data_IF_140073599849
#
_entry.id   IF_140073599849
#
_cell.length_a   1.000
_cell.length_b   1.000
_cell.length_c   1.000
_cell.angle_alpha   90.00
_cell.angle_beta   90.00
_cell.angle_gamma   90.00
#
_symmetry.space_group_name_H-M   'P 1'
#
loop_
_entity.id
_entity.type
_entity.pdbx_description
1 polymer ?
#
# COMPACT_ATOMS: atom_id res chain seq x y z
N UNK A 1 15.40 29.73 57.77
CA UNK A 1 14.93 30.85 57.34
C UNK A 1 14.51 30.80 56.03
N UNK A 2 15.51 30.23 55.05
CA UNK A 2 15.45 30.06 53.64
C UNK A 2 14.80 28.95 53.39
N UNK A 3 14.80 28.02 53.89
CA UNK A 3 13.36 26.69 53.80
C UNK A 3 12.13 26.97 53.40
N UNK A 4 11.75 27.78 53.86
CA UNK A 4 10.26 28.96 54.45
C UNK A 4 9.83 29.53 53.18
N UNK A 5 10.83 30.56 52.94
CA UNK A 5 10.75 31.39 51.82
C UNK A 5 10.72 30.94 50.63
N UNK A 6 11.34 29.69 50.41
CA UNK A 6 11.11 28.83 49.19
C UNK A 6 9.82 28.28 48.90
N UNK A 7 9.05 27.96 50.08
CA UNK A 7 7.81 27.33 49.88
C UNK A 7 6.80 28.01 50.03
N UNK A 8 6.71 29.10 50.62
CA UNK A 8 5.73 30.53 50.25
C UNK A 8 5.94 30.97 48.41
N UNK A 9 6.85 30.97 48.09
CA UNK A 9 7.27 31.40 46.63
C UNK A 9 6.33 30.22 45.26
N UNK A 10 6.60 28.81 46.15
CA UNK A 10 6.18 28.04 45.45
C UNK A 10 4.19 27.90 45.84
N UNK A 11 3.68 28.10 46.81
CA UNK A 11 2.73 28.30 47.05
C UNK A 11 1.75 29.58 46.47
N UNK A 12 1.88 30.26 46.22
CA UNK A 12 1.51 31.70 45.61
C UNK A 12 1.44 31.36 43.75
N UNK A 13 1.42 30.40 43.80
CA UNK A 13 1.61 29.99 42.18
C UNK A 13 -0.45 30.89 41.56
N UNK A 14 -0.95 31.63 42.12
CA UNK A 14 -2.19 32.08 41.43
C UNK A 14 -2.91 30.95 40.69
N UNK A 15 -3.20 29.76 41.06
CA UNK A 15 -4.35 29.19 40.44
C UNK A 15 -5.42 29.77 40.27
N UNK A 16 -5.72 30.76 38.93
CA UNK A 16 -6.76 31.07 38.46
C UNK A 16 -7.51 29.71 37.44
N UNK A 17 -8.61 29.51 37.80
CA UNK A 17 -9.06 28.39 37.08
C UNK A 17 -9.46 29.02 35.76
N UNK A 18 -9.51 28.48 34.85
CA UNK A 18 -9.71 28.90 33.28
C UNK A 18 -11.13 28.73 33.17
N UNK A 19 -11.60 29.73 33.77
CA UNK A 19 -12.76 30.51 33.24
C UNK A 19 -13.69 30.44 31.83
N UNK A 20 -12.36 30.15 31.10
CA UNK A 20 -12.87 30.44 29.55
C UNK A 20 -14.13 29.32 28.94
N UNK A 21 -13.86 28.34 29.28
CA UNK A 21 -15.49 27.21 29.20
C UNK A 21 -16.22 26.82 30.08
N UNK A 22 -16.98 27.41 30.70
CA UNK A 22 -18.50 26.93 31.41
C UNK A 22 -19.38 26.18 30.66
N UNK A 23 -19.55 25.02 30.70
CA UNK A 23 -20.85 24.08 30.87
C UNK A 23 -21.82 23.68 31.59
N UNK A 24 -22.53 23.54 31.45
CA UNK A 24 -23.75 23.31 32.84
C UNK A 24 -23.70 21.65 32.98
N UNK A 25 -23.43 21.26 34.14
CA UNK A 25 -23.75 19.50 34.25
C UNK A 25 -24.92 18.92 33.62
N UNK A 26 -26.27 19.74 33.59
CA UNK A 26 -27.10 19.13 32.44
C UNK A 26 -26.68 19.23 31.17
N UNK A 27 -26.17 20.36 30.87
CA UNK A 27 -25.67 20.16 28.97
C UNK A 27 -24.91 18.97 28.96
N UNK A 28 -23.60 18.79 29.75
CA UNK A 28 -23.54 17.87 29.59
C UNK A 28 -23.94 16.43 29.47
N UNK A 29 -24.63 16.18 30.35
CA UNK A 29 -25.00 14.91 30.52
C UNK A 29 -25.98 14.77 29.10
N UNK A 30 -26.39 16.37 28.25
CA UNK A 30 -27.43 16.17 27.71
C UNK A 30 -26.54 15.36 26.23
N UNK A 31 -25.06 16.07 25.97
CA UNK A 31 -24.10 15.45 25.53
C UNK A 31 -23.57 14.06 25.70
N UNK A 32 -23.79 13.67 26.11
CA UNK A 32 -23.29 12.51 26.73
C UNK A 32 -24.26 11.11 25.90
N UNK A 33 -25.92 11.76 26.55
CA UNK A 33 -26.83 10.84 26.02
C UNK A 33 -27.08 10.84 24.60
N UNK A 34 -26.57 12.04 24.03
CA UNK A 34 -26.31 11.88 22.51
C UNK A 34 -25.31 11.19 21.71
N UNK A 35 -24.09 11.20 22.77
CA UNK A 35 -22.74 9.90 21.74
C UNK A 35 -23.30 8.82 22.44
N UNK A 36 -24.21 8.07 23.77
CA UNK A 36 -24.64 7.03 24.03
C UNK A 36 -25.77 6.78 22.84
N UNK A 37 -26.34 7.58 22.64
CA UNK A 37 -27.65 6.72 21.77
C UNK A 37 -27.25 6.99 20.06
N UNK A 38 -26.28 7.40 20.28
CA UNK A 38 -25.46 7.56 18.47
C UNK A 38 -25.93 8.20 17.84
N UNK A 39 -26.44 9.56 17.84
CA UNK A 39 -27.29 10.33 16.94
C UNK A 39 -26.95 11.43 16.53
N UNK A 40 -26.25 11.32 15.26
CA UNK A 40 -25.51 12.11 14.60
C UNK A 40 -26.03 13.53 14.38
N UNK A 41 -27.77 13.71 14.34
CA UNK A 41 -28.21 14.96 14.00
C UNK A 41 -28.28 15.95 16.17
N UNK A 42 -28.81 15.22 16.82
CA UNK A 42 -28.09 15.77 17.77
C UNK A 42 -27.02 16.20 18.35
N UNK A 43 -25.97 15.44 17.90
CA UNK A 43 -24.50 15.85 18.13
C UNK A 43 -24.38 16.89 17.56
N UNK A 44 -24.70 17.10 15.93
CA UNK A 44 -24.55 18.40 15.37
C UNK A 44 -25.45 19.13 15.69
N UNK A 45 -26.47 19.06 16.47
CA UNK A 45 -27.27 20.60 17.11
C UNK A 45 -26.71 21.02 18.27
N UNK A 46 -25.88 19.91 19.15
CA UNK A 46 -25.62 20.47 19.99
C UNK A 46 -23.82 21.27 19.89
N UNK A 47 -23.41 20.33 18.93
CA UNK A 47 -21.94 21.06 18.32
C UNK A 47 -22.05 22.40 17.94
N UNK A 48 -23.45 23.11 17.49
CA UNK A 48 -23.68 24.44 16.55
C UNK A 48 -24.21 25.52 18.12
N UNK A 49 -24.78 24.57 19.32
CA UNK A 49 -25.32 25.22 20.04
C UNK A 49 -24.35 25.48 21.29
N UNK A 50 -23.27 24.78 21.60
CA UNK A 50 -22.35 25.01 22.71
C UNK A 50 -20.82 25.45 21.81
N UNK A 51 -20.68 25.44 20.72
CA UNK A 51 -19.59 25.73 19.84
C UNK A 51 -18.94 24.69 19.72
N UNK A 52 -17.59 24.69 19.08
CA UNK A 52 -16.88 23.48 18.82
C UNK A 52 -15.84 23.13 19.87
N UNK A 53 -15.20 23.93 20.36
CA UNK A 53 -14.54 23.84 21.27
C UNK A 53 -15.24 23.13 22.76
N UNK A 54 -16.05 23.26 23.51
CA UNK A 54 -16.67 22.82 24.46
C UNK A 54 -17.25 21.43 23.88
N UNK A 55 -17.81 21.48 22.86
CA UNK A 55 -18.56 20.12 22.38
C UNK A 55 -17.54 19.10 21.97
N UNK A 56 -16.22 19.36 21.49
CA UNK A 56 -15.11 18.47 21.46
C UNK A 56 -14.49 17.90 22.33
N UNK A 57 -13.79 19.01 23.55
CA UNK A 57 -13.57 18.76 25.39
C UNK A 57 -14.62 17.74 25.70
N UNK A 58 -15.49 18.16 25.39
CA UNK A 58 -17.02 16.73 26.47
C UNK A 58 -16.87 15.46 25.69
N UNK A 59 -16.62 15.79 24.59
CA UNK A 59 -16.97 14.47 23.38
C UNK A 59 -15.20 13.60 23.57
N UNK A 60 -14.51 14.37 23.63
CA UNK A 60 -13.54 13.48 24.13
C UNK A 60 -13.16 12.74 25.32
N UNK A 61 -13.40 13.32 26.50
CA UNK A 61 -13.89 13.18 27.60
C UNK A 61 -14.66 12.14 28.31
N UNK A 62 -15.43 11.85 26.95
CA UNK A 62 -16.29 10.47 26.84
C UNK A 62 -16.46 9.86 25.91
N UNK A 63 -14.85 9.23 25.08
CA UNK A 63 -14.91 8.65 24.06
C UNK A 63 -15.54 7.27 24.32
N UNK A 64 -15.13 6.81 25.46
CA UNK A 64 -15.97 5.51 25.69
C UNK A 64 -16.89 5.12 25.04
N UNK A 65 -18.18 6.07 25.28
CA UNK A 65 -19.24 6.16 24.81
C UNK A 65 -19.66 5.57 23.25
N UNK A 66 -18.19 6.08 22.64
CA UNK A 66 -18.47 6.08 20.75
C UNK A 66 -18.91 4.74 20.80
N UNK A 67 -19.54 4.29 20.25
CA UNK A 67 -19.80 2.87 19.87
C UNK A 67 -18.93 2.25 18.71
N UNK A 68 -18.77 1.32 18.52
CA UNK A 68 -18.02 0.55 17.00
C UNK A 68 -18.86 0.85 16.07
N UNK A 69 -19.76 0.47 15.73
CA UNK A 69 -20.60 0.58 14.87
C UNK A 69 -21.12 2.08 14.34
N UNK A 70 -21.81 2.73 15.50
CA UNK A 70 -21.71 4.00 15.15
C UNK A 70 -20.63 4.84 14.58
N UNK A 71 -19.26 4.44 15.05
CA UNK A 71 -18.40 5.15 13.75
C UNK A 71 -18.03 4.87 12.59
N UNK A 72 -18.38 3.69 12.70
CA UNK A 72 -18.15 2.77 11.06
C UNK A 72 -18.82 3.73 10.12
N UNK A 73 -20.46 4.39 10.47
CA UNK A 73 -21.06 5.32 9.72
C UNK A 73 -19.67 6.61 9.20
N UNK A 74 -19.91 6.48 7.47
CA UNK A 74 -19.20 7.67 6.90
C UNK A 74 -19.23 9.03 7.39
N UNK A 75 -20.79 9.15 7.41
CA UNK A 75 -20.94 10.57 7.99
C UNK A 75 -20.87 11.26 9.33
N UNK A 76 -20.80 9.79 10.16
CA UNK A 76 -20.26 10.29 11.54
C UNK A 76 -18.79 10.61 11.30
N UNK A 77 -17.74 9.84 10.76
CA UNK A 77 -16.75 10.14 10.77
C UNK A 77 -16.55 11.56 10.01
N UNK A 78 -16.77 11.55 9.10
CA UNK A 78 -16.67 13.23 8.53
C UNK A 78 -17.21 14.18 9.05
N UNK A 79 -18.12 14.10 9.94
CA UNK A 79 -18.38 15.16 11.23
C UNK A 79 -17.39 15.55 11.99
N UNK A 80 -16.89 14.13 12.98
CA UNK A 80 -16.31 13.93 13.90
C UNK A 80 -14.42 14.79 13.07
N UNK A 81 -14.15 14.39 12.32
CA UNK A 81 -13.03 14.90 11.35
C UNK A 81 -13.22 16.48 10.88
N UNK A 82 -14.37 17.16 10.49
CA UNK A 82 -14.51 18.19 10.31
C UNK A 82 -14.70 19.14 11.73
N UNK A 83 -15.09 18.40 12.60
CA UNK A 83 -15.86 19.40 13.75
C UNK A 83 -14.33 19.17 14.64
N UNK A 84 -13.25 18.25 14.99
CA UNK A 84 -11.89 18.21 15.26
C UNK A 84 -10.96 18.65 14.88
N UNK A 85 -10.88 18.95 13.36
CA UNK A 85 -10.22 19.73 12.60
C UNK A 85 -10.02 21.08 12.48
N UNK A 86 -11.52 21.62 12.98
CA UNK A 86 -11.45 23.07 13.08
C UNK A 86 -10.86 23.73 14.32
N UNK A 87 -10.52 22.75 15.50
CA UNK A 87 -10.09 23.71 16.77
C UNK A 87 -8.53 23.69 16.04
N UNK A 88 -8.08 24.51 17.13
CA UNK A 88 -6.64 25.47 16.90
C UNK A 88 -5.74 24.21 17.18
N UNK A 89 -4.99 24.03 16.83
CA UNK A 89 -4.24 23.08 16.87
C UNK A 89 -3.14 22.61 17.84
N UNK A 90 -2.81 23.28 19.27
CA UNK A 90 -2.44 23.38 20.59
C UNK A 90 -3.61 23.24 21.50
N UNK A 91 -5.10 23.86 21.23
CA UNK A 91 -6.00 23.24 22.22
C UNK A 91 -6.62 21.82 21.61
N UNK A 92 -6.72 21.03 20.41
CA UNK A 92 -6.40 20.15 19.73
C UNK A 92 -5.67 19.12 20.14
N UNK A 93 -4.72 18.94 20.27
CA UNK A 93 -3.45 18.32 20.74
C UNK A 93 -3.76 18.47 22.37
N UNK A 94 -4.07 19.44 23.13
CA UNK A 94 -4.39 19.00 24.59
C UNK A 94 -5.18 18.33 24.91
N UNK A 95 -6.51 18.78 23.99
CA UNK A 95 -7.97 17.70 24.61
C UNK A 95 -7.19 16.43 24.66
N UNK A 96 -6.80 16.08 23.43
CA UNK A 96 -6.86 14.68 22.81
C UNK A 96 -5.95 13.54 23.60
N UNK A 97 -5.13 14.41 23.52
CA UNK A 97 -3.53 13.17 24.64
C UNK A 97 -4.04 12.30 25.48
N UNK A 98 -5.00 12.70 26.21
CA UNK A 98 -5.59 11.76 26.74
C UNK A 98 -6.61 10.10 26.54
N UNK A 99 -6.68 10.43 24.83
CA UNK A 99 -7.14 9.17 24.86
C UNK A 99 -6.02 9.14 23.76
N UNK A 100 -5.28 9.77 23.13
CA UNK A 100 -3.89 9.24 22.63
C UNK A 100 -3.25 8.06 23.74
N UNK A 101 -2.89 8.94 24.11
CA UNK A 101 -2.00 8.13 25.72
C UNK A 101 -2.83 7.38 26.40
N UNK A 102 -3.75 6.88 26.13
CA UNK A 102 -4.75 5.63 26.62
C UNK A 102 -4.84 5.95 27.87
N UNK A 103 -4.88 7.30 28.51
CA UNK A 103 -5.60 7.58 30.11
C UNK A 103 -7.21 7.52 29.92
N UNK A 104 -7.85 7.90 28.66
CA UNK A 104 -9.08 7.22 28.57
C UNK A 104 -8.93 6.10 27.53
N UNK A 105 -10.28 5.55 27.67
CA UNK A 105 -10.62 4.73 27.23
C UNK A 105 -11.40 4.86 26.16
N UNK A 106 -11.10 4.17 24.72
CA UNK A 106 -11.81 4.66 23.71
C UNK A 106 -11.97 3.37 22.68
N UNK A 107 -13.00 3.16 21.77
CA UNK A 107 -12.88 2.01 21.06
C UNK A 107 -11.63 1.82 19.99
N UNK A 108 -10.75 0.98 19.52
CA UNK A 108 -9.94 0.81 18.53
C UNK A 108 -9.81 1.45 17.32
N UNK A 109 -11.02 2.10 16.73
CA UNK A 109 -11.27 2.39 15.76
C UNK A 109 -11.35 3.73 15.57
N UNK A 110 -11.89 4.07 16.93
CA UNK A 110 -11.60 5.71 16.84
C UNK A 110 -10.57 6.45 18.09
N UNK A 111 -9.98 5.42 18.60
CA UNK A 111 -8.43 6.00 18.72
C UNK A 111 -7.35 6.20 17.50
N UNK A 112 -7.59 5.08 16.62
CA UNK A 112 -6.66 5.30 15.46
C UNK A 112 -7.02 6.12 14.49
N UNK A 113 -8.43 6.41 14.64
CA UNK A 113 -8.73 7.91 13.94
C UNK A 113 -8.20 9.24 14.56
N UNK A 114 -8.39 9.28 15.85
CA UNK A 114 -7.66 10.27 16.53
C UNK A 114 -6.55 10.38 16.54
N UNK A 115 -5.66 9.18 16.78
CA UNK A 115 -4.08 9.15 16.61
C UNK A 115 -4.04 9.78 15.11
N UNK A 116 -4.34 9.39 14.06
CA UNK A 116 -4.16 9.96 13.19
C UNK A 116 -4.25 11.71 12.83
N UNK A 117 -4.95 12.11 13.13
CA UNK A 117 -5.54 13.62 13.78
C UNK A 117 -4.49 14.10 14.47
N UNK A 118 -3.89 13.57 15.61
CA UNK A 118 -3.56 13.83 16.98
C UNK A 118 -2.07 14.27 15.57
N UNK A 119 -1.32 13.52 14.99
CA UNK A 119 0.11 13.55 14.88
C UNK A 119 0.03 14.30 13.79
N UNK A 120 -1.10 14.47 12.81
CA UNK A 120 -1.05 15.90 12.12
C UNK A 120 -0.93 17.21 12.25
N UNK A 121 -1.45 17.17 14.03
CA UNK A 121 -1.12 18.89 14.30
C UNK A 121 -0.27 18.80 16.03
N UNK A 122 0.54 17.37 16.14
CA UNK A 122 1.50 17.48 17.08
C UNK A 122 2.32 18.13 17.11
N UNK A 123 3.33 18.75 17.82
CA UNK A 123 4.74 19.37 17.78
C UNK A 123 5.69 17.91 17.52
N UNK A 124 6.37 18.77 16.45
CA UNK A 124 7.92 17.58 15.85
C UNK A 124 8.31 17.07 17.06
N UNK A 125 8.32 17.50 18.06
CA UNK A 125 9.50 17.20 18.89
C UNK A 125 8.41 15.74 20.13
N UNK A 126 7.12 15.87 19.95
CA UNK A 126 6.26 15.15 20.74
C UNK A 126 6.16 13.79 19.26
N UNK A 127 5.87 14.16 17.74
CA UNK A 127 6.20 12.95 16.87
C UNK A 127 7.59 12.31 17.30
N UNK A 128 8.84 12.77 17.67
CA UNK A 128 9.93 11.94 17.68
C UNK A 128 10.00 11.27 19.36
N UNK A 129 9.39 11.86 20.31
CA UNK A 129 8.88 10.76 21.37
C UNK A 129 8.05 9.83 21.18
N UNK A 130 7.03 10.17 20.39
CA UNK A 130 6.50 9.02 19.86
C UNK A 130 7.11 8.10 19.07
N UNK A 131 7.41 7.95 18.10
CA UNK A 131 8.63 7.20 17.56
C UNK A 131 9.14 6.60 18.08
N UNK A 132 10.19 6.89 19.10
CA UNK A 132 11.05 6.17 19.94
C UNK A 132 10.61 5.49 20.95
N UNK A 133 9.40 5.92 21.23
CA UNK A 133 8.57 4.63 22.21
C UNK A 133 7.91 3.31 21.74
N UNK A 134 8.97 2.67 21.88
CA UNK A 134 8.47 1.12 21.03
C UNK A 134 7.04 0.71 21.76
N UNK A 135 6.08 1.37 22.94
CA UNK A 135 5.02 0.79 23.63
C UNK A 135 4.45 0.99 22.39
N UNK A 136 4.41 2.30 21.55
CA UNK A 136 2.92 2.86 20.67
C UNK A 136 3.12 2.22 19.42
N UNK A 137 1.88 2.18 19.20
CA UNK A 137 1.13 1.67 17.47
C UNK A 137 2.18 1.68 16.56
N UNK A 138 2.57 0.72 15.78
CA UNK A 138 3.36 0.77 14.91
C UNK A 138 2.36 1.77 13.39
N UNK A 139 1.07 1.86 13.46
CA UNK A 139 0.77 3.00 12.94
C UNK A 139 1.26 4.42 13.24
N UNK A 140 0.98 4.83 14.50
CA UNK A 140 0.92 6.31 15.43
C UNK A 140 2.89 6.49 15.26
N UNK A 141 3.78 4.99 15.04
CA UNK A 141 4.70 5.81 15.51
C UNK A 141 5.21 5.75 13.27
N UNK A 142 4.53 5.15 12.45
CA UNK A 142 4.87 5.28 10.96
C UNK A 142 4.55 6.88 10.91
N UNK A 143 3.37 7.60 10.98
CA UNK A 143 2.57 8.42 10.34
C UNK A 143 3.96 9.55 11.40
N UNK A 144 4.09 9.84 12.77
CA UNK A 144 4.83 10.46 12.99
C UNK A 144 6.43 10.30 12.73
N UNK A 145 7.01 9.17 12.46
CA UNK A 145 8.43 9.15 11.15
C UNK A 145 7.50 9.37 9.74
N UNK A 146 6.76 9.75 9.70
CA UNK A 146 6.11 10.20 7.79
C UNK A 146 7.06 11.47 8.59
N UNK A 147 6.34 12.34 9.39
CA UNK A 147 6.04 13.80 9.76
C UNK A 147 7.81 14.32 9.83
N UNK A 148 8.89 13.38 10.38
CA UNK A 148 9.85 13.27 11.04
C UNK A 148 11.15 13.13 9.55
N UNK A 149 10.70 12.60 8.70
CA UNK A 149 11.18 12.64 7.27
C UNK A 149 10.99 13.76 6.48
N UNK A 150 9.54 14.41 6.71
CA UNK A 150 9.16 15.83 5.84
C UNK A 150 9.97 16.96 6.49
N UNK A 151 10.66 16.85 7.83
CA UNK A 151 11.38 17.82 8.70
C UNK A 151 13.05 17.74 7.93
N UNK A 152 12.96 16.35 8.04
CA UNK A 152 14.58 16.11 7.74
C UNK A 152 14.62 16.79 6.34
N UNK A 153 14.20 16.57 5.00
CA UNK A 153 14.23 16.89 3.70
C UNK A 153 14.06 18.11 3.57
N UNK A 154 13.50 19.24 4.48
CA UNK A 154 13.91 20.44 4.39
C UNK A 154 15.06 21.30 4.81
N UNK A 155 16.23 20.32 5.60
CA UNK A 155 17.50 20.32 5.65
C UNK A 155 18.78 19.60 4.96
N UNK A 156 18.13 18.39 4.73
CA UNK A 156 19.65 17.23 4.56
C UNK A 156 18.23 16.39 3.40
N UNK A 157 17.97 16.59 2.15
CA UNK A 157 17.40 16.16 1.19
C UNK A 157 18.20 15.42 0.49
N UNK A 158 19.30 15.58 0.36
CA UNK A 158 20.64 14.63 -0.92
C UNK A 158 20.70 13.29 0.50
N UNK A 159 20.72 13.49 1.92
CA UNK A 159 21.13 12.30 2.71
C UNK A 159 19.52 11.76 2.71
N UNK A 160 18.45 11.79 2.39
CA UNK A 160 17.20 11.05 2.91
C UNK A 160 17.74 9.89 2.16
N UNK A 161 18.11 9.27 1.62
CA UNK A 161 17.93 7.57 1.37
C UNK A 161 18.57 6.94 2.44
N UNK A 162 20.07 7.34 2.73
CA UNK A 162 20.55 7.09 3.82
C UNK A 162 20.08 6.76 5.21
N UNK A 163 19.39 8.55 5.62
CA UNK A 163 18.52 8.51 6.71
C UNK A 163 17.78 7.25 6.77
N UNK A 164 16.65 7.00 5.73
CA UNK A 164 15.70 6.46 5.40
C UNK A 164 16.21 4.31 6.04
N UNK A 165 17.10 4.21 5.24
CA UNK A 165 18.24 3.32 5.52
C UNK A 165 18.42 2.76 6.85
N UNK A 166 19.06 4.15 7.60
CA UNK A 166 19.68 3.95 9.13
C UNK A 166 18.34 3.68 10.12
N UNK A 167 17.54 4.02 9.69
CA UNK A 167 16.10 4.33 10.58
C UNK A 167 15.07 2.66 10.52
N UNK A 168 15.41 2.56 9.15
CA UNK A 168 14.38 1.08 8.80
C UNK A 168 15.14 0.03 9.09
N UNK A 169 16.91 -0.08 9.04
CA UNK A 169 17.68 -1.00 10.40
C UNK A 169 17.73 -0.98 11.38
N UNK A 170 17.11 -0.23 11.90
CA UNK A 170 17.10 0.58 13.52
C UNK A 170 15.21 -0.09 13.97
N UNK A 171 14.43 0.08 13.16
CA UNK A 171 12.67 -0.14 13.27
C UNK A 171 12.59 -0.78 12.03
N UNK A 172 12.81 -2.72 12.25
CA UNK A 172 12.11 -2.79 11.20
C UNK A 172 10.90 -3.42 10.99
N UNK A 173 9.89 -3.48 12.23
CA UNK A 173 8.91 -3.38 12.43
C UNK A 173 7.97 -2.01 11.35
N UNK A 174 8.61 -0.62 11.31
CA UNK A 174 8.31 0.50 10.86
C UNK A 174 8.59 0.16 9.12
N UNK A 175 9.98 -0.15 8.64
CA UNK A 175 9.98 -0.64 7.26
C UNK A 175 8.70 -1.81 6.33
N UNK A 176 9.03 -3.32 7.68
CA UNK A 176 7.96 -3.73 7.48
C UNK A 176 6.04 -3.13 7.13
N UNK A 177 5.80 -2.44 7.84
CA UNK A 177 4.71 -1.75 8.23
C UNK A 177 4.21 -0.56 6.74
N UNK A 178 5.17 -0.21 6.49
CA UNK A 178 5.57 1.13 5.16
C UNK A 178 5.67 0.09 4.07
N UNK A 179 6.26 -0.87 4.00
CA UNK A 179 6.10 -2.09 3.02
C UNK A 179 4.67 -2.78 2.89
N UNK A 180 4.22 -2.82 3.53
CA UNK A 180 2.98 -4.25 3.17
C UNK A 180 1.36 -3.21 3.84
N UNK A 181 1.30 -2.45 3.93
CA UNK A 181 0.23 -1.59 5.02
C UNK A 181 0.20 -0.41 4.49
N UNK A 182 1.00 0.73 4.56
CA UNK A 182 1.36 1.94 4.02
C UNK A 182 1.75 1.77 2.32
N UNK A 183 1.09 1.88 1.43
CA UNK A 183 1.49 1.67 -0.14
C UNK A 183 2.23 3.39 -0.13
N UNK A 184 1.15 4.19 0.36
CA UNK A 184 1.92 5.95 -0.20
C UNK A 184 2.81 6.43 0.61
N UNK A 185 3.31 5.60 1.92
CA UNK A 185 4.46 6.94 2.92
C UNK A 185 5.68 6.95 1.43
N UNK A 186 6.08 6.18 0.45
CA UNK A 186 7.21 6.32 -0.25
C UNK A 186 6.40 7.44 -1.56
N UNK A 187 5.16 7.26 -1.63
CA UNK A 187 4.63 8.59 -2.50
C UNK A 187 4.55 9.44 -1.94
N UNK A 188 4.43 10.05 -0.47
CA UNK A 188 3.98 10.82 0.17
C UNK A 188 5.39 11.88 0.43
N UNK A 189 6.73 11.03 0.40
CA UNK A 189 7.95 11.70 0.71
C UNK A 189 8.70 11.94 -0.67
N UNK A 190 8.73 10.77 -1.66
CA UNK A 190 9.23 11.07 -2.90
C UNK A 190 9.01 11.92 -3.92
N UNK A 191 7.55 12.04 -4.33
CA UNK A 191 7.46 13.19 -4.91
C UNK A 191 7.39 14.79 -4.16
N UNK A 192 7.78 14.71 -3.14
CA UNK A 192 8.21 16.08 -2.45
C UNK A 192 9.32 16.74 -2.92
N UNK A 193 10.22 16.17 -3.71
CA UNK A 193 11.86 15.76 -3.78
C UNK A 193 12.08 16.86 -4.74
N UNK A 194 13.06 18.09 -4.77
CA UNK A 194 13.60 18.61 -5.01
C UNK A 194 14.44 18.31 -6.03
N UNK A 195 15.73 17.67 -5.39
CA UNK A 195 16.82 16.59 -6.17
C UNK A 195 16.40 15.35 -6.12
N UNK A 196 15.53 15.11 -7.66
CA UNK A 196 14.95 13.87 -7.81
C UNK A 196 15.93 12.97 -8.89
N UNK A 197 17.34 13.47 -9.09
CA UNK A 197 18.11 13.06 -10.01
C UNK A 197 19.15 12.56 -8.90
N UNK A 198 19.57 12.77 -8.56
CA UNK A 198 20.72 12.29 -6.98
C UNK A 198 20.08 11.03 -6.35
N UNK A 199 19.09 11.56 -5.92
CA UNK A 199 18.53 10.22 -4.85
C UNK A 199 18.06 8.92 -5.95
N UNK A 200 17.76 9.13 -7.06
CA UNK A 200 17.64 7.82 -7.92
C UNK A 200 18.78 7.54 -8.54
N UNK A 201 20.30 8.14 -8.88
CA UNK A 201 21.25 7.62 -8.98
C UNK A 201 21.55 6.86 -7.65
N UNK A 202 21.59 7.37 -6.56
CA UNK A 202 22.19 7.05 -4.71
C UNK A 202 20.85 5.43 -4.98
N UNK A 203 19.86 5.06 -5.33
CA UNK A 203 19.20 3.85 -5.37
C UNK A 203 19.65 2.93 -6.11
N UNK A 204 20.14 3.13 -7.44
CA UNK A 204 20.57 2.43 -8.74
C UNK A 204 21.93 1.91 -8.16
N UNK A 205 22.63 2.67 -7.35
CA UNK A 205 23.97 2.11 -7.17
C UNK A 205 24.00 1.41 -5.82
N UNK A 206 23.18 1.48 -4.44
CA UNK A 206 23.47 1.22 -3.37
C UNK A 206 22.45 0.16 -3.00
N UNK A 207 21.05 -0.19 -4.18
CA UNK A 207 20.27 -1.11 -4.09
C UNK A 207 19.71 -2.27 -5.00
N UNK A 208 21.12 -2.15 -5.39
CA UNK A 208 21.38 -3.18 -6.81
C UNK A 208 21.92 -4.82 -6.19
N UNK A 209 22.01 -4.63 -5.20
CA UNK A 209 22.23 -6.45 -4.31
C UNK A 209 21.23 -7.50 -4.56
N UNK A 210 21.23 -8.60 -4.52
CA UNK A 210 20.60 -9.36 -4.20
C UNK A 210 18.99 -9.37 -3.67
N UNK A 211 18.87 -8.89 -2.35
CA UNK A 211 18.15 -8.62 -1.60
C UNK A 211 16.95 -7.34 -2.32
N UNK A 212 17.08 -7.08 -3.53
CA UNK A 212 15.87 -6.45 -4.40
C UNK A 212 15.08 -5.77 -3.58
N UNK A 213 15.13 -4.81 -2.93
CA UNK A 213 13.70 -4.55 -1.94
C UNK A 213 12.98 -3.51 -3.08
N UNK A 214 12.00 -4.30 -3.29
CA UNK A 214 11.17 -3.83 -4.60
C UNK A 214 10.56 -2.60 -3.89
N UNK A 215 10.46 -1.98 -2.75
CA UNK A 215 10.39 -1.09 -2.24
C UNK A 215 11.10 1.02 -2.83
N UNK A 216 12.38 0.11 -2.93
CA UNK A 216 13.17 1.11 -3.42
C UNK A 216 13.44 1.28 -4.93
N UNK A 217 12.93 0.39 -5.78
CA UNK A 217 12.81 0.27 -6.65
C UNK A 217 11.05 0.86 -7.79
N UNK A 218 10.16 0.77 -6.48
CA UNK A 218 9.13 1.03 -6.74
C UNK A 218 9.30 2.76 -6.61
N UNK A 219 10.10 3.09 -5.52
CA UNK A 219 10.13 5.00 -5.27
C UNK A 219 11.05 5.12 -6.64
N UNK A 220 11.64 4.74 -7.55
CA UNK A 220 12.06 5.56 -8.76
C UNK A 220 10.65 5.79 -9.53
N UNK A 221 9.67 5.16 -9.54
CA UNK A 221 8.74 5.51 -10.70
C UNK A 221 8.07 6.74 -9.77
N UNK A 222 8.18 7.38 -8.13
CA UNK A 222 7.27 8.49 -7.62
C UNK A 222 8.33 9.49 -8.17
N UNK A 223 9.52 9.66 -8.43
CA UNK A 223 10.28 10.42 -8.92
C UNK A 223 9.65 10.97 -10.09
N UNK A 224 9.44 10.22 -11.34
CA UNK A 224 8.76 10.40 -12.40
C UNK A 224 10.26 10.39 -13.40
N UNK A 225 10.27 11.34 -14.58
CA UNK A 225 11.26 11.61 -15.57
C UNK A 225 12.47 11.61 -14.83
N UNK A 226 12.85 12.30 -13.88
CA UNK A 226 14.23 11.90 -13.51
C UNK A 226 14.35 10.52 -13.23
N UNK A 227 13.73 9.87 -12.52
CA UNK A 227 14.10 8.31 -12.25
C UNK A 227 13.98 7.75 -13.36
N UNK A 228 13.18 8.05 -14.46
CA UNK A 228 13.64 7.45 -15.69
C UNK A 228 15.01 7.50 -16.51
N UNK A 229 15.27 8.81 -16.67
CA UNK A 229 16.34 9.51 -17.12
C UNK A 229 17.67 8.29 -16.37
N UNK A 230 17.72 8.84 -14.95
CA UNK A 230 18.35 7.97 -14.62
C UNK A 230 18.65 6.77 -14.59
N UNK A 231 17.30 6.20 -14.83
CA UNK A 231 17.69 4.47 -14.81
C UNK A 231 17.78 3.77 -16.04
N UNK A 232 17.65 5.42 -17.04
CA UNK A 232 18.05 5.02 -18.82
C UNK A 232 19.65 4.50 -18.74
N UNK A 233 20.07 5.94 -17.88
CA UNK A 233 21.75 6.41 -17.91
C UNK A 233 22.16 5.08 -17.08
N UNK A 234 21.70 4.58 -16.27
CA UNK A 234 22.67 3.30 -15.34
C UNK A 234 22.49 2.57 -16.34
N UNK A 235 21.45 2.18 -17.43
CA UNK A 235 21.29 0.82 -17.52
C UNK A 235 22.37 0.97 -19.01
N UNK A 236 22.52 2.11 -19.70
CA UNK A 236 23.57 2.29 -20.68
C UNK A 236 25.20 2.00 -19.98
N UNK A 237 25.58 2.99 -19.13
CA UNK A 237 26.33 2.21 -18.15
C UNK A 237 26.71 0.95 -17.90
N UNK A 238 25.74 0.38 -17.14
CA UNK A 238 26.21 -1.36 -16.78
C UNK A 238 25.67 -2.25 -18.02
N UNK A 239 25.70 -1.88 -18.89
CA UNK A 239 25.34 -2.49 -20.41
C UNK A 239 25.92 -4.21 -20.53
N UNK A 240 27.11 -4.19 -19.67
CA UNK A 240 27.30 -5.84 -19.59
C UNK A 240 27.16 -6.60 -18.48
N UNK A 241 25.94 -6.20 -17.53
CA UNK A 241 25.59 -6.77 -16.29
C UNK A 241 24.52 -7.92 -16.65
N UNK A 242 24.81 -8.95 -16.82
CA UNK A 242 23.77 -9.98 -17.47
C UNK A 242 22.27 -10.13 -16.44
N UNK A 243 23.12 -10.08 -14.82
CA UNK A 243 22.23 -10.30 -13.88
C UNK A 243 20.88 -9.31 -13.36
N UNK A 244 21.78 -7.98 -13.12
CA UNK A 244 20.99 -7.41 -12.72
C UNK A 244 19.91 -6.61 -14.23
N UNK A 245 20.59 -6.15 -15.73
CA UNK A 245 19.95 -5.75 -16.78
C UNK A 245 18.22 -6.45 -16.85
N UNK A 246 18.42 -7.74 -16.71
CA UNK A 246 16.93 -8.15 -16.53
C UNK A 246 16.00 -7.71 -15.54
N UNK A 247 16.38 -7.80 -14.70
CA UNK A 247 15.21 -6.73 -13.07
C UNK A 247 15.22 -5.29 -13.18
N UNK A 248 15.94 -4.44 -13.93
CA UNK A 248 16.09 -3.26 -14.26
C UNK A 248 15.00 -2.99 -15.53
N UNK A 249 15.26 -3.55 -16.70
CA UNK A 249 14.61 -3.43 -17.96
C UNK A 249 13.09 -3.83 -17.55
N UNK A 250 12.82 -5.45 -17.05
CA UNK A 250 11.94 -5.95 -17.75
C UNK A 250 10.80 -5.30 -16.08
N UNK A 251 11.72 -5.59 -15.06
CA UNK A 251 10.79 -4.96 -13.76
C UNK A 251 10.72 -3.85 -13.33
N UNK A 252 11.80 -2.85 -13.47
CA UNK A 252 11.45 -1.52 -13.40
C UNK A 252 11.11 -0.55 -14.10
N UNK A 253 11.55 -0.52 -15.63
CA UNK A 253 11.30 0.35 -16.37
C UNK A 253 9.79 0.03 -16.76
N UNK A 254 9.68 -1.11 -17.20
CA UNK A 254 8.42 -1.45 -17.61
C UNK A 254 7.27 -0.12 -17.06
N UNK A 255 7.58 -0.46 -15.35
CA UNK A 255 6.27 0.35 -14.76
C UNK A 255 6.48 1.87 -15.34
N UNK A 256 7.53 2.71 -15.77
CA UNK A 256 7.21 4.17 -16.13
C UNK A 256 6.39 4.29 -17.40
N UNK A 257 5.43 3.88 -17.74
CA UNK A 257 4.81 3.48 -19.42
C UNK A 257 3.91 5.04 -19.42
N UNK A 258 3.57 5.13 -17.77
CA UNK A 258 3.20 6.67 -17.82
C UNK A 258 3.17 7.71 -18.62
N UNK A 259 4.83 7.78 -18.19
CA UNK A 259 5.61 9.09 -18.66
C UNK A 259 4.67 9.33 -20.24
N UNK A 260 5.24 10.33 -20.86
CA UNK A 260 4.81 11.02 -21.82
C UNK A 260 6.11 10.90 -22.98
N UNK A 261 7.46 10.93 -22.70
CA UNK A 261 8.50 10.75 -22.92
C UNK A 261 9.04 9.34 -23.47
N UNK A 262 8.17 8.71 -22.91
CA UNK A 262 8.36 6.72 -22.34
C UNK A 262 8.39 6.01 -24.13
N UNK A 263 7.60 6.20 -25.04
CA UNK A 263 7.70 5.80 -26.61
C UNK A 263 8.87 6.15 -27.00
N UNK A 264 9.10 7.27 -26.99
CA UNK A 264 10.74 8.14 -28.02
C UNK A 264 11.67 7.61 -27.26
N UNK A 265 11.60 7.70 -26.03
CA UNK A 265 12.92 6.92 -25.48
C UNK A 265 13.48 5.74 -25.55
N UNK A 266 12.27 4.69 -25.57
CA UNK A 266 12.28 3.44 -25.57
C UNK A 266 12.88 3.07 -27.12
N UNK A 267 12.49 3.86 -28.03
CA UNK A 267 12.66 3.82 -29.56
C UNK A 267 14.01 4.02 -29.59
N UNK A 268 14.34 5.13 -29.27
CA UNK A 268 15.81 6.28 -28.91
C UNK A 268 16.96 4.91 -28.76
N UNK A 269 16.63 4.66 -27.36
CA UNK A 269 17.49 3.71 -26.66
C UNK A 269 17.46 2.30 -27.29
N UNK A 270 16.71 1.82 -28.55
CA UNK A 270 16.64 0.34 -28.73
C UNK A 270 17.61 0.69 -30.27
N UNK A 271 17.42 1.57 -30.77
CA UNK A 271 18.00 1.75 -32.03
C UNK A 271 20.01 2.52 -31.77
N UNK A 272 20.00 2.42 -30.30
CA UNK A 272 21.35 3.30 -30.27
C UNK A 272 22.31 1.99 -30.10
N UNK A 273 23.65 2.41 -30.34
CA UNK A 273 24.47 1.29 -30.56
C UNK A 273 25.16 0.94 -28.57
N UNK A 274 24.70 2.19 -28.13
CA UNK A 274 25.08 1.89 -26.86
C UNK A 274 24.65 1.14 -25.98
N UNK A 275 23.42 -0.06 -26.35
CA UNK A 275 22.34 -0.38 -25.94
C UNK A 275 22.15 -1.69 -26.58
N UNK A 276 22.98 -1.96 -28.03
CA UNK A 276 23.03 -3.32 -28.51
C UNK A 276 22.51 -4.60 -27.69
N UNK A 277 23.52 -4.87 -26.83
CA UNK A 277 23.39 -5.56 -26.02
C UNK A 277 21.85 -6.05 -25.36
N UNK A 278 21.01 -5.06 -25.22
CA UNK A 278 19.87 -5.09 -24.29
C UNK A 278 18.56 -5.11 -25.25
N UNK A 279 18.93 -4.47 -26.22
CA UNK A 279 17.53 -4.76 -27.03
C UNK A 279 16.67 -5.81 -27.40
N UNK A 280 16.59 -6.90 -27.32
CA UNK A 280 16.28 -8.02 -26.73
C UNK A 280 15.22 -7.97 -25.77
N UNK A 281 16.35 -7.40 -24.17
CA UNK A 281 15.54 -6.97 -22.88
C UNK A 281 14.24 -6.10 -23.72
N UNK A 282 14.48 -5.15 -24.19
CA UNK A 282 13.58 -3.87 -24.11
C UNK A 282 12.26 -4.39 -25.21
N UNK A 283 12.42 -5.62 -25.97
CA UNK A 283 11.14 -5.89 -26.53
C UNK A 283 10.18 -7.14 -25.51
N UNK A 284 11.33 -7.36 -24.62
CA UNK A 284 10.59 -8.83 -23.88
C UNK A 284 9.94 -7.45 -22.78
N UNK A 285 10.35 -6.81 -22.25
CA UNK A 285 9.84 -5.40 -21.76
C UNK A 285 8.15 -5.34 -21.88
N UNK A 286 7.91 -4.97 -23.29
CA UNK A 286 6.65 -4.63 -23.77
C UNK A 286 5.86 -5.59 -23.99
N UNK A 287 6.32 -7.17 -23.62
CA UNK A 287 5.89 -8.56 -23.62
C UNK A 287 3.95 -8.24 -22.97
N UNK A 288 3.18 -8.51 -23.04
CA UNK A 288 1.82 -9.25 -22.09
C UNK A 288 2.27 -10.45 -21.46
N UNK A 289 1.93 -10.06 -20.05
CA UNK A 289 0.95 -9.78 -19.04
C UNK A 289 1.68 -8.36 -18.59
N UNK A 290 3.17 -8.83 -18.75
CA UNK A 290 4.47 -7.56 -17.56
C UNK A 290 4.28 -6.04 -17.97
N UNK A 291 4.55 -5.73 -19.37
CA UNK A 291 3.59 -4.41 -19.83
C UNK A 291 2.47 -4.24 -19.52
N UNK A 292 1.95 -2.42 -19.39
CA UNK A 292 0.57 -2.48 -19.28
C UNK A 292 -0.48 -1.90 -19.99
N UNK A 293 0.23 -1.05 -21.04
CA UNK A 293 -0.29 -0.06 -22.21
C UNK A 293 -0.39 -0.57 -22.83
N UNK A 294 -1.06 -1.88 -23.75
CA UNK A 294 -0.73 -2.23 -25.04
C UNK A 294 -0.76 -1.04 -26.28
N UNK A 295 -1.53 0.21 -26.55
CA UNK A 295 -1.34 1.08 -27.22
C UNK A 295 0.11 1.48 -27.29
N UNK A 296 0.64 1.73 -26.21
CA UNK A 296 1.98 2.03 -26.21
C UNK A 296 2.80 1.18 -26.84
N UNK A 297 2.72 0.01 -26.35
CA UNK A 297 3.81 -1.24 -26.61
C UNK A 297 3.37 -1.65 -28.46
N UNK A 298 2.57 -1.17 -28.76
CA UNK A 298 2.18 -1.38 -30.14
C UNK A 298 2.47 0.12 -30.94
N UNK A 299 2.25 1.19 -30.64
CA UNK A 299 3.24 2.03 -30.87
C UNK A 299 4.37 2.23 -30.96
N UNK A 300 5.61 1.94 -30.13
CA UNK A 300 7.04 1.74 -30.00
C UNK A 300 7.09 0.27 -30.98
N UNK A 301 6.36 -0.88 -31.59
CA UNK A 301 6.83 -1.69 -32.31
C UNK A 301 6.63 -1.37 -33.54
N UNK A 302 5.30 -0.15 -33.76
CA UNK A 302 5.18 0.32 -35.43
C UNK A 302 6.38 1.08 -35.91
N UNK A 303 6.16 2.25 -34.32
CA UNK A 303 7.38 2.95 -34.93
C UNK A 303 9.14 2.46 -35.17
N UNK A 304 9.09 1.58 -34.37
CA UNK A 304 10.47 0.35 -34.86
C UNK A 304 10.73 0.10 -35.91
N UNK A 305 9.45 -0.56 -36.70
CA UNK A 305 9.54 -0.97 -38.04
C UNK A 305 9.02 0.15 -38.97
N UNK A 306 8.65 1.23 -38.80
CA UNK A 306 8.93 2.30 -39.64
C UNK A 306 10.24 3.23 -39.59
N UNK A 307 11.14 2.50 -38.68
CA UNK A 307 12.86 3.10 -38.73
C UNK A 307 13.74 2.72 -39.83
N UNK A 308 12.97 0.98 -39.61
CA UNK A 308 13.72 -0.38 -40.59
C UNK A 308 14.05 -1.14 -40.01
N UNK A 309 13.43 -1.03 -38.50
CA UNK A 309 14.36 -1.85 -37.71
C UNK A 309 14.22 -3.65 -37.87
N UNK A 310 14.95 -4.26 -38.51
CA UNK A 310 14.81 -6.07 -38.23
C UNK A 310 14.91 -6.31 -36.93
N UNK A 311 13.76 -7.38 -36.54
CA UNK A 311 13.62 -8.54 -35.34
C UNK A 311 14.45 -9.48 -35.57
N UNK A 312 14.92 -10.08 -34.57
CA UNK A 312 15.94 -11.48 -34.56
C UNK A 312 14.24 -12.09 -34.55
N UNK A 313 14.80 -13.67 -34.71
CA UNK A 313 13.85 -14.57 -34.32
C UNK A 313 13.49 -15.00 -32.99
N UNK A 314 13.75 -14.57 -32.39
CA UNK A 314 13.23 -14.34 -30.66
C UNK A 314 12.58 -13.35 -30.96
N UNK A 315 12.87 -12.14 -31.06
CA UNK A 315 12.30 -11.15 -31.02
C UNK A 315 10.74 -11.20 -31.21
N UNK A 316 10.89 -11.31 -32.89
CA UNK A 316 9.69 -11.47 -33.80
C UNK A 316 8.57 -12.08 -32.84
N UNK A 317 8.84 -13.38 -32.14
CA UNK A 317 7.85 -14.06 -31.70
C UNK A 317 7.24 -13.26 -30.44
N UNK A 318 7.91 -12.23 -30.02
CA UNK A 318 7.93 -11.00 -28.56
C UNK A 318 6.65 -10.11 -29.34
N UNK A 319 7.25 -9.74 -30.63
CA UNK A 319 6.33 -8.88 -31.86
C UNK A 319 4.96 -9.16 -32.10
N UNK A 320 5.05 -10.21 -32.24
CA UNK A 320 3.86 -10.97 -33.02
C UNK A 320 2.76 -11.33 -31.72
N UNK A 321 3.23 -11.20 -30.58
CA UNK A 321 2.65 -11.10 -29.38
C UNK A 321 1.99 -10.36 -28.94
N UNK A 322 2.20 -9.22 -29.15
CA UNK A 322 1.86 -7.58 -28.85
C UNK A 322 1.18 -7.03 -29.97
N UNK A 323 1.63 -7.32 -31.53
CA UNK A 323 0.63 -6.88 -32.33
C UNK A 323 -0.63 -7.26 -32.32
N UNK A 324 -0.41 -8.80 -31.83
CA UNK A 324 -1.70 -10.00 -31.78
C UNK A 324 -2.48 -9.62 -29.96
N UNK A 325 -1.98 -8.66 -29.68
CA UNK A 325 -2.50 -8.31 -28.18
C UNK A 325 -4.12 -7.80 -28.36
N UNK A 326 -4.96 -8.32 -27.94
CA UNK A 326 -5.88 -7.64 -27.86
C UNK A 326 -6.95 -7.44 -26.14
N UNK A 327 -7.44 -6.66 -26.45
CA UNK A 327 -7.98 -6.05 -24.83
C UNK A 327 -8.85 -7.06 -24.57
N UNK A 328 -9.51 -7.41 -25.43
CA UNK A 328 -10.45 -9.05 -25.02
C UNK A 328 -9.16 -10.15 -25.29
N UNK A 329 -8.50 -10.49 -24.13
CA UNK A 329 -9.33 -11.73 -23.90
C UNK A 329 -8.49 -12.62 -22.68
N UNK A 330 -9.57 -12.58 -21.77
CA UNK A 330 -8.78 -13.87 -20.77
C UNK A 330 -9.24 -15.05 -21.68
N UNK A 331 -9.80 -16.33 -21.13
CA UNK A 331 -9.68 -16.99 -22.13
C UNK A 331 -11.08 -16.75 -22.69
N UNK A 332 -11.91 -16.66 -23.85
CA UNK A 332 -12.75 -16.50 -24.67
C UNK A 332 -13.80 -18.65 -24.69
N UNK A 333 -12.64 -19.44 -24.65
CA UNK A 333 -13.13 -21.06 -24.33
C UNK A 333 -12.09 -22.00 -23.79
N UNK A 334 -12.86 -22.53 -23.44
CA UNK A 334 -11.99 -24.17 -23.12
C UNK A 334 -10.83 -24.69 -24.00
N UNK A 335 -11.30 -24.55 -24.83
CA UNK A 335 -9.95 -24.57 -26.19
C UNK A 335 -8.78 -23.88 -26.42
N UNK A 336 -9.50 -22.71 -26.21
CA UNK A 336 -8.17 -21.49 -25.91
C UNK A 336 -7.21 -22.02 -24.79
N UNK A 337 -7.85 -21.61 -23.16
CA UNK A 337 -7.36 -22.27 -22.11
C UNK A 337 -6.60 -23.60 -22.27
N UNK A 338 -6.97 -25.09 -22.62
CA UNK A 338 -6.45 -26.28 -22.64
C UNK A 338 -5.10 -26.18 -24.27
N UNK A 339 -5.30 -25.29 -25.03
CA UNK A 339 -4.30 -25.27 -25.99
C UNK A 339 -3.15 -24.23 -25.05
N UNK A 340 -3.27 -23.15 -24.36
CA UNK A 340 -2.11 -22.74 -23.61
C UNK A 340 -1.44 -23.34 -22.47
N UNK A 341 -2.74 -24.32 -22.09
CA UNK A 341 -2.38 -25.33 -20.94
C UNK A 341 -1.35 -26.31 -21.89
N UNK A 342 -1.31 -26.91 -22.49
CA UNK A 342 -0.40 -27.61 -22.82
C UNK A 342 0.95 -27.32 -24.11
N UNK A 343 1.33 -26.33 -23.93
CA UNK A 343 1.91 -25.81 -24.94
C UNK A 343 3.04 -25.48 -24.37
N UNK A 344 3.55 -25.63 -22.90
CA UNK A 344 4.68 -26.25 -21.74
C UNK A 344 4.54 -27.23 -20.97
N UNK A 345 5.78 -27.38 -20.63
CA UNK A 345 5.46 -28.63 -19.66
C UNK A 345 5.71 -27.95 -17.94
N UNK A 346 6.25 -27.13 -17.61
CA UNK A 346 6.42 -26.35 -16.75
C UNK A 346 5.73 -25.61 -15.86
N UNK A 347 5.65 -25.86 -14.73
CA UNK A 347 4.27 -24.75 -13.83
C UNK A 347 5.36 -24.09 -12.75
N UNK A 348 5.73 -22.74 -13.19
CA UNK A 348 6.40 -21.87 -12.60
C UNK A 348 5.65 -21.06 -12.01
N UNK A 349 5.66 -20.34 -10.64
CA UNK A 349 4.42 -19.24 -10.02
C UNK A 349 4.37 -18.31 -11.37
N UNK A 350 4.66 -18.15 -11.70
CA UNK A 350 5.16 -16.87 -13.12
C UNK A 350 4.10 -17.38 -14.29
N UNK A 351 4.17 -18.86 -14.61
CA UNK A 351 2.87 -19.15 -15.48
C UNK A 351 1.54 -19.30 -14.71
N UNK A 352 1.84 -19.90 -13.65
CA UNK A 352 0.46 -20.18 -12.73
C UNK A 352 -0.55 -18.79 -12.66
N UNK A 353 0.19 -17.37 -12.65
CA UNK A 353 -0.30 -15.88 -12.40
C UNK A 353 -0.74 -15.81 -13.92
N UNK A 354 -0.01 -16.37 -14.87
CA UNK A 354 -0.84 -15.39 -16.25
C UNK A 354 -1.84 -16.44 -16.34
N UNK A 355 -2.08 -17.62 -16.41
CA UNK A 355 -3.35 -18.41 -16.55
C UNK A 355 -4.11 -18.28 -15.88
N UNK A 356 -3.91 -17.67 -14.02
CA UNK A 356 -5.14 -17.32 -13.30
C UNK A 356 -5.88 -15.92 -13.97
N UNK A 357 -4.08 -14.85 -14.33
CA UNK A 357 -5.31 -13.51 -14.86
C UNK A 357 -5.92 -13.84 -15.84
N UNK A 358 -5.77 -14.97 -16.78
CA UNK A 358 -6.61 -14.62 -17.88
C UNK A 358 -8.09 -15.45 -17.71
N UNK A 359 -8.46 -16.54 -16.30
CA UNK A 359 -9.67 -16.84 -16.27
C UNK A 359 -10.25 -15.72 -15.29
N UNK A 360 -9.60 -14.92 -15.15
CA UNK A 360 -10.15 -13.71 -14.23
C UNK A 360 -11.25 -13.05 -14.84
N UNK A 361 -10.81 -13.28 -16.20
CA UNK A 361 -11.53 -12.09 -16.85
C UNK A 361 -12.96 -12.82 -17.59
N UNK A 362 -12.99 -13.87 -17.36
CA UNK A 362 -14.56 -14.78 -17.49
C UNK A 362 -14.78 -15.88 -16.48
N UNK A 363 -15.39 -15.42 -15.63
CA UNK A 363 -16.13 -16.41 -14.36
C UNK A 363 -17.45 -17.47 -14.90
N UNK A 364 -18.09 -17.52 -16.03
CA UNK A 364 -18.67 -18.63 -16.36
C UNK A 364 -17.71 -19.72 -17.25
N UNK A 365 -16.34 -19.32 -17.93
CA UNK A 365 -15.52 -20.24 -18.18
C UNK A 365 -14.72 -21.12 -16.88
N UNK A 366 -14.43 -20.05 -15.86
CA UNK A 366 -13.87 -20.82 -14.79
C UNK A 366 -15.25 -21.82 -13.81
N UNK A 367 -16.01 -21.80 -14.18
CA UNK A 367 -17.32 -22.89 -13.86
C UNK A 367 -16.95 -24.16 -14.36
N UNK A 368 -17.14 -23.98 -15.92
CA UNK A 368 -17.23 -24.72 -17.10
C UNK A 368 -15.90 -25.26 -17.03
N UNK A 369 -14.74 -25.14 -16.78
CA UNK A 369 -13.32 -25.77 -16.44
C UNK A 369 -13.18 -26.51 -15.50
N UNK A 370 -13.98 -26.08 -14.38
CA UNK A 370 -14.19 -26.90 -12.98
C UNK A 370 -14.96 -28.34 -13.44
N UNK A 371 -16.02 -28.54 -13.76
CA UNK A 371 -17.38 -29.12 -14.05
C UNK A 371 -16.28 -30.14 -15.06
N UNK A 372 -15.93 -29.56 -16.11
CA UNK A 372 -15.37 -30.53 -17.15
C UNK A 372 -13.95 -31.19 -17.26
N UNK A 373 -13.04 -30.44 -16.71
CA UNK A 373 -11.81 -30.64 -16.42
C UNK A 373 -11.19 -30.66 -15.13
N UNK A 374 -12.06 -30.25 -13.70
CA UNK A 374 -11.66 -30.05 -12.30
C UNK A 374 -10.51 -31.69 -12.20
N UNK A 375 -10.73 -32.17 -13.03
CA UNK A 375 -10.06 -33.79 -12.19
C UNK A 375 -8.93 -33.79 -13.24
N UNK A 376 -8.01 -32.56 -13.74
CA UNK A 376 -6.86 -32.85 -14.20
C UNK A 376 -5.65 -32.28 -13.66
N UNK A 377 -4.66 -32.72 -13.00
CA UNK A 377 -3.83 -32.41 -11.82
C UNK A 377 -3.37 -31.08 -12.18
N UNK A 378 -2.83 -30.09 -14.03
CA UNK A 378 -2.10 -29.51 -14.23
C UNK A 378 -3.43 -28.31 -13.84
N UNK A 379 -4.93 -28.61 -14.69
CA UNK A 379 -5.84 -27.79 -14.45
C UNK A 379 -6.13 -27.36 -13.05
N UNK A 380 -6.46 -28.90 -12.21
CA UNK A 380 -6.44 -28.09 -10.55
C UNK A 380 -5.16 -27.38 -10.01
N UNK A 381 -4.04 -27.25 -10.61
CA UNK A 381 -2.72 -26.31 -10.05
C UNK A 381 -3.36 -24.89 -10.55
N UNK A 382 -4.07 -24.58 -11.67
CA UNK A 382 -3.99 -23.49 -12.08
C UNK A 382 -5.54 -22.78 -11.32
N UNK A 383 -6.53 -23.75 -11.30
CA UNK A 383 -7.71 -23.34 -10.33
C UNK A 383 -7.32 -22.99 -9.02
N UNK A 384 -6.64 -23.71 -8.51
CA UNK A 384 -6.05 -23.85 -6.57
C UNK A 384 -5.50 -22.16 -7.14
N UNK A 385 -4.34 -21.93 -7.68
CA UNK A 385 -3.77 -20.86 -7.82
C UNK A 385 -4.93 -19.21 -8.15
N UNK A 386 -5.89 -19.78 -9.13
CA UNK A 386 -6.83 -18.75 -9.08
C UNK A 386 -7.56 -18.77 -8.16
N UNK A 387 -8.31 -19.74 -7.60
CA UNK A 387 -9.39 -19.02 -6.31
C UNK A 387 -8.50 -18.28 -4.63
N UNK A 388 -7.07 -18.89 -5.04
CA UNK A 388 -6.51 -18.59 -3.68
C UNK A 388 -5.96 -17.13 -3.95
N UNK A 389 -5.24 -16.63 -5.22
CA UNK A 389 -5.03 -15.44 -5.49
C UNK A 389 -6.11 -14.29 -5.74
N UNK A 390 -7.42 -14.88 -5.16
CA UNK A 390 -8.56 -14.10 -5.81
C UNK A 390 -9.13 -14.11 -4.88
N UNK A 391 -8.91 -14.46 -3.37
CA UNK A 391 -9.70 -15.39 -2.33
C UNK A 391 -10.24 -13.86 -1.98
N UNK A 392 -10.13 -12.90 -2.12
CA UNK A 392 -10.63 -11.48 -1.49
C UNK A 392 -11.58 -11.11 -2.26
N UNK A 393 -12.39 -11.80 -3.35
CA UNK A 393 -13.69 -11.49 -4.30
C UNK A 393 -14.93 -11.69 -3.64
N UNK A 394 -15.27 -11.48 -3.00
CA UNK A 394 -16.94 -11.95 -2.09
C UNK A 394 -17.32 -12.99 -3.55
N UNK A 395 -17.52 -12.97 -4.45
CA UNK A 395 -18.11 -13.37 -5.72
C UNK A 395 -17.39 -14.83 -6.31
N UNK A 396 -16.13 -15.37 -6.29
CA UNK A 396 -15.15 -15.92 -6.36
C UNK A 396 -15.53 -16.71 -5.30
N UNK A 397 -14.84 -16.33 -3.74
CA UNK A 397 -15.02 -17.14 -2.79
C UNK A 397 -16.40 -17.98 -2.61
N UNK A 398 -17.51 -17.42 -2.93
CA UNK A 398 -18.65 -17.90 -3.36
C UNK A 398 -18.75 -19.45 -3.82
N UNK A 399 -17.97 -19.30 -4.74
CA UNK A 399 -17.26 -20.42 -5.90
C UNK A 399 -16.38 -21.52 -5.53
N UNK A 400 -16.00 -21.40 -4.29
CA UNK A 400 -15.40 -22.43 -3.79
C UNK A 400 -16.39 -23.63 -3.54
N UNK A 401 -17.64 -22.88 -2.79
CA UNK A 401 -18.37 -23.80 -2.17
C UNK A 401 -18.70 -25.21 -3.27
N UNK A 402 -18.80 -26.45 -2.57
CA UNK A 402 -19.00 -27.50 -3.29
C UNK A 402 -17.74 -27.91 -4.43
N UNK A 403 -16.58 -27.46 -4.57
CA UNK A 403 -15.31 -27.67 -4.78
C UNK A 403 -14.81 -29.04 -4.03
N UNK A 404 -14.40 -29.90 -4.96
CA UNK A 404 -13.63 -31.38 -4.53
C UNK A 404 -12.39 -30.86 -3.29
N UNK A 405 -12.59 -31.82 -2.13
CA UNK A 405 -11.71 -31.64 -1.35
C UNK A 405 -9.88 -31.82 -1.79
N UNK A 406 -9.72 -31.97 -2.75
CA UNK A 406 -8.64 -32.20 -2.99
C UNK A 406 -7.82 -30.18 -3.77
N UNK A 407 -9.25 -30.03 -4.63
CA UNK A 407 -9.03 -28.25 -4.84
C UNK A 407 -8.80 -27.52 -3.71
N UNK A 408 -9.65 -28.14 -2.79
CA UNK A 408 -9.73 -27.21 -1.46
C UNK A 408 -8.34 -27.34 -0.53
N UNK A 409 -7.78 -28.17 -0.69
CA UNK A 409 -6.41 -28.19 0.20
C UNK A 409 -5.22 -27.94 -0.77
N UNK A 410 -5.49 -27.62 -2.27
CA UNK A 410 -4.47 -27.10 -2.82
C UNK A 410 -4.37 -25.63 -2.96
N UNK A 411 -5.98 -24.95 -2.80
CA UNK A 411 -5.98 -23.52 -2.65
C UNK A 411 -5.38 -22.91 -1.22
N UNK A 412 -5.84 -24.03 -0.04
CA UNK A 412 -5.51 -23.83 1.61
C UNK A 412 -3.55 -23.74 1.53
N UNK A 413 -2.81 -24.32 0.57
CA UNK A 413 -1.24 -24.31 -0.01
C UNK A 413 -0.70 -23.27 -0.16
N UNK A 414 -1.86 -23.41 -1.45
CA UNK A 414 -1.44 -21.87 -2.24
C UNK A 414 -1.93 -20.50 -1.47
N UNK A 415 -2.47 -20.45 -0.50
CA UNK A 415 -3.03 -19.18 0.42
C UNK A 415 -1.73 -19.38 1.76
N UNK A 416 -1.46 -20.21 1.81
CA UNK A 416 0.32 -20.21 2.80
C UNK A 416 1.08 -19.52 1.87
N UNK A 417 1.40 -20.24 0.60
CA UNK A 417 2.58 -19.67 -0.36
C UNK A 417 2.77 -18.32 -0.52
N UNK A 418 1.28 -17.48 -0.81
CA UNK A 418 1.04 -16.33 -1.28
C UNK A 418 0.85 -15.41 0.14
N UNK A 419 0.90 -15.76 0.67
CA UNK A 419 0.80 -14.94 2.49
C UNK A 419 -0.19 -14.50 2.15
N UNK A 420 -1.34 -14.83 2.21
CA UNK A 420 -2.88 -14.19 1.72
C UNK A 420 -3.08 -13.98 3.14
N UNK A 421 -4.21 -12.95 3.88
CA UNK A 421 -4.67 -12.48 4.92
C UNK A 421 -5.60 -11.78 4.39
N UNK A 422 -6.42 -11.94 3.69
CA UNK A 422 -8.00 -11.82 3.98
C UNK A 422 -8.94 -12.13 4.86
N UNK A 423 -10.06 -11.33 4.91
CA UNK A 423 -11.02 -11.55 5.80
C UNK A 423 -11.53 -13.00 5.28
N UNK A 424 -11.75 -13.36 4.15
CA UNK A 424 -11.83 -14.33 3.21
C UNK A 424 -11.49 -15.33 3.43
N UNK A 425 -10.16 -15.15 3.61
CA UNK A 425 -9.05 -16.16 4.16
C UNK A 425 -9.25 -17.02 5.18
N UNK A 426 -9.54 -16.29 6.26
CA UNK A 426 -9.77 -16.98 7.95
C UNK A 426 -11.32 -17.53 7.74
N UNK A 427 -12.14 -16.57 6.91
CA UNK A 427 -13.29 -17.53 6.64
C UNK A 427 -13.18 -19.05 5.88
N UNK A 428 -12.50 -19.21 5.07
CA UNK A 428 -11.72 -19.91 4.23
C UNK A 428 -11.43 -21.55 5.44
N UNK A 429 -10.15 -20.99 5.94
CA UNK A 429 -8.95 -21.73 6.76
C UNK A 429 -10.75 -21.92 8.20
N UNK A 430 -11.40 -21.28 8.45
CA UNK A 430 -12.47 -22.18 9.42
C UNK A 430 -13.00 -22.84 8.96
N UNK A 431 -13.68 -22.54 7.78
CA UNK A 431 -14.94 -23.60 6.95
C UNK A 431 -14.42 -24.98 6.68
N UNK A 432 -12.99 -24.77 5.84
CA UNK A 432 -12.70 -26.11 5.16
C UNK A 432 -11.50 -26.88 6.13
N UNK A 433 -11.08 -25.85 7.58
CA UNK A 433 -10.37 -26.36 8.43
C UNK A 433 -9.38 -27.41 8.47
N UNK A 434 -8.11 -26.15 7.17
CA UNK A 434 -7.02 -26.37 6.71
C UNK A 434 -6.35 -26.05 7.64
N UNK A 435 -5.44 -26.92 8.32
CA UNK A 435 -4.83 -26.25 9.87
C UNK A 435 -3.26 -25.97 9.42
N UNK A 436 -2.60 -25.88 8.03
CA UNK A 436 -1.85 -25.61 7.42
C UNK A 436 -1.81 -23.80 7.59
N UNK A 437 -3.18 -23.35 7.11
CA UNK A 437 -3.35 -22.19 7.12
C UNK A 437 -3.99 -21.17 7.97
N UNK A 438 -5.10 -22.29 9.15
CA UNK A 438 -4.82 -21.66 10.69
C UNK A 438 -3.61 -21.23 11.37
N UNK A 439 -2.52 -22.37 10.98
CA UNK A 439 -1.17 -22.21 12.23
C UNK A 439 0.08 -20.71 11.17
N UNK A 440 -0.60 -20.79 9.79
CA UNK A 440 0.18 -19.84 9.51
C UNK A 440 -0.57 -17.80 9.92
N UNK A 441 -1.85 -18.14 9.82
CA UNK A 441 -2.73 -16.85 10.49
C UNK A 441 -2.34 -17.18 11.82
N UNK A 442 -2.55 -17.79 12.66
CA UNK A 442 -1.88 -17.89 14.17
C UNK A 442 -0.66 -17.56 14.55
N UNK A 443 0.12 -17.24 13.83
CA UNK A 443 1.29 -16.93 14.27
C UNK A 443 1.93 -15.62 13.99
N UNK A 444 0.62 -15.26 14.84
CA UNK A 444 0.59 -13.60 14.98
C UNK A 444 -0.15 -13.30 16.50
N UNK A 445 0.22 -14.32 17.27
CA UNK A 445 0.27 -13.61 19.01
C UNK A 445 1.66 -13.66 19.24
#
# INVERSE_FOLDING_TARGET
METLSKVEKALDLRFEKDNTLYISKNDNEVIRKAISNSSIQDLKTLSQKHGTKIFSKVLLKNSWLIKENFFQNKNVKDFFKKTLLSLPPQYFTEISKDVVENNIYADTNFREFLNSLYNEKASLDDCKKTFANKSEMVESRTECFERIVKDYMKTKEHLLPQFLESEFKKNPEIFNYTKTKDSQFFQSIFTLLSDKRDIANWILENKNDKDRDAIWFKSLEHLGEDGFDALMEFIANNSHDKNMLPFLVRGVLSKFHKLNSFEDEIVDAYTDYDFLSMKGLFIQMLEPPRFKSKEKAQNIISELKNQGVSFSDKEQKVVESIENWSDSSGFNSLKEFLNKLNGNPQFNIARLYYLSRNLERNTSLVKQIVNSHGGDGRVKKVLAYHFARNIGNYKIFQQINGLPKDLIDQIGNNLVELHSRHRNTETFSQRYRHYKLIEFLQRRV
#
